data_IF_093301094750
#
_entry.id   IF_093301094750
#
_cell.length_a   1.000
_cell.length_b   1.000
_cell.length_c   1.000
_cell.angle_alpha   90.00
_cell.angle_beta   90.00
_cell.angle_gamma   90.00
#
_symmetry.space_group_name_H-M   'P 1'
#
loop_
_entity.id
_entity.type
_entity.pdbx_description
1 polymer ?
#
# COMPACT_ATOMS: atom_id res chain seq x y z
N UNK A 1 -4.90 -57.26 -24.92
CA UNK A 1 -4.33 -56.99 -23.27
C UNK A 1 -4.74 -55.66 -23.18
N UNK A 2 -5.62 -55.51 -21.83
CA UNK A 2 -5.73 -54.05 -21.00
C UNK A 2 -6.54 -52.87 -21.53
N UNK A 3 -7.47 -52.79 -21.48
CA UNK A 3 -7.52 -50.94 -21.21
C UNK A 3 -7.84 -50.83 -19.56
N UNK A 4 -7.83 -49.32 -19.55
CA UNK A 4 -7.73 -48.89 -18.49
C UNK A 4 -8.35 -47.66 -18.62
N UNK A 5 -8.79 -47.41 -16.97
CA UNK A 5 -9.87 -46.92 -16.60
C UNK A 5 -10.13 -45.51 -15.90
N UNK A 6 -11.18 -45.46 -16.16
CA UNK A 6 -11.52 -43.92 -15.55
C UNK A 6 -12.26 -44.15 -14.25
N UNK A 7 -11.69 -43.26 -13.12
CA UNK A 7 -12.42 -43.20 -11.88
C UNK A 7 -11.52 -41.84 -11.23
N UNK A 8 -12.10 -40.57 -11.09
CA UNK A 8 -13.15 -40.38 -10.23
C UNK A 8 -12.56 -40.42 -8.15
N UNK A 9 -12.43 -39.31 -7.89
CA UNK A 9 -11.96 -38.66 -6.54
C UNK A 9 -12.94 -37.81 -5.93
N UNK A 10 -13.58 -38.70 -5.13
CA UNK A 10 -14.29 -38.32 -3.91
C UNK A 10 -13.80 -37.07 -3.00
N UNK A 11 -14.37 -36.09 -2.77
CA UNK A 11 -14.48 -35.18 -1.42
C UNK A 11 -15.39 -35.92 -0.24
N UNK A 12 -14.29 -36.05 0.41
CA UNK A 12 -15.13 -36.24 2.28
C UNK A 12 -14.89 -35.06 3.32
N UNK A 13 -15.92 -34.63 3.66
CA UNK A 13 -16.14 -33.57 4.32
C UNK A 13 -17.03 -34.26 5.79
N UNK A 14 -16.69 -33.39 7.14
CA UNK A 14 -17.56 -33.57 7.97
C UNK A 14 -16.60 -33.93 9.32
N UNK A 15 -16.59 -33.41 10.58
CA UNK A 15 -17.45 -32.41 11.67
C UNK A 15 -16.67 -31.85 12.79
N UNK A 16 -16.92 -31.02 13.83
CA UNK A 16 -18.31 -31.05 14.48
C UNK A 16 -18.40 -30.17 15.17
N UNK A 17 -19.83 -29.48 15.55
CA UNK A 17 -19.77 -28.24 16.29
C UNK A 17 -20.39 -28.74 17.70
N UNK A 18 -19.96 -27.83 18.77
CA UNK A 18 -20.58 -27.40 19.95
C UNK A 18 -20.84 -26.19 20.22
N UNK A 19 -22.20 -25.63 20.88
CA UNK A 19 -22.36 -25.03 21.14
C UNK A 19 -23.50 -25.55 22.09
N UNK A 20 -23.31 -24.99 23.58
CA UNK A 20 -24.47 -25.77 24.58
C UNK A 20 -24.49 -24.35 25.40
N UNK A 21 -26.12 -24.59 26.30
CA UNK A 21 -26.21 -23.71 27.15
C UNK A 21 -27.19 -22.13 27.50
N UNK A 22 -28.23 -22.02 26.62
CA UNK A 22 -29.19 -21.12 27.18
C UNK A 22 -30.61 -21.24 28.06
N UNK A 23 -30.88 -21.26 29.19
CA UNK A 23 -32.27 -21.07 29.77
C UNK A 23 -32.21 -20.29 30.79
N UNK A 24 -32.99 -18.91 30.85
CA UNK A 24 -34.19 -18.44 31.14
C UNK A 24 -34.29 -18.29 32.68
N UNK A 25 -34.61 -17.36 32.75
CA UNK A 25 -35.73 -15.96 33.42
C UNK A 25 -35.87 -16.83 34.77
N UNK A 26 -36.52 -15.72 35.64
CA UNK A 26 -37.54 -14.66 35.80
C UNK A 26 -37.45 -14.18 36.92
N UNK A 27 -38.00 -12.70 37.51
CA UNK A 27 -38.73 -12.30 38.00
C UNK A 27 -38.00 -11.08 39.15
N UNK A 28 -38.88 -9.78 39.28
CA UNK A 28 -39.07 -8.78 39.63
C UNK A 28 -38.94 -8.78 41.57
N UNK A 29 -38.36 -7.72 41.99
CA UNK A 29 -38.90 -7.01 43.13
C UNK A 29 -38.34 -5.51 43.34
N UNK A 30 -38.57 -4.48 43.49
CA UNK A 30 -38.72 -3.24 43.75
C UNK A 30 -39.00 -2.99 45.46
N UNK A 31 -37.75 -2.53 46.42
CA UNK A 31 -37.84 -2.05 47.51
C UNK A 31 -36.69 -1.46 47.80
N UNK A 32 -37.33 0.08 48.06
CA UNK A 32 -36.25 1.01 48.42
C UNK A 32 -35.86 0.52 50.10
N UNK A 33 -35.12 0.98 50.48
CA UNK A 33 -34.40 1.31 51.76
C UNK A 33 -33.63 2.80 52.10
N UNK A 34 -33.57 4.02 51.97
CA UNK A 34 -32.47 4.83 52.29
C UNK A 34 -32.16 4.91 53.51
N UNK A 35 -30.56 4.69 53.61
CA UNK A 35 -30.04 5.14 54.79
C UNK A 35 -29.27 6.33 54.49
N UNK A 36 -29.48 7.38 54.47
CA UNK A 36 -28.30 8.82 54.73
C UNK A 36 -27.42 8.62 55.56
N UNK A 37 -26.29 9.04 55.28
CA UNK A 37 -25.10 8.86 55.93
C UNK A 37 -24.20 9.75 55.68
N UNK A 38 -23.88 10.88 55.74
CA UNK A 38 -22.97 11.78 56.38
C UNK A 38 -21.53 11.66 55.10
N UNK A 39 -21.60 12.95 54.12
CA UNK A 39 -20.12 13.23 53.40
C UNK A 39 -18.97 12.80 53.70
N UNK A 40 -18.09 12.57 52.78
CA UNK A 40 -16.60 13.12 53.14
C UNK A 40 -16.63 13.41 51.69
N UNK A 41 -16.06 14.39 51.43
CA UNK A 41 -15.01 15.11 50.37
C UNK A 41 -14.16 14.23 50.04
N UNK A 42 -14.27 13.45 49.34
CA UNK A 42 -12.76 12.78 49.00
C UNK A 42 -12.42 13.51 48.06
N UNK A 43 -11.21 14.35 48.61
CA UNK A 43 -9.95 15.32 48.01
C UNK A 43 -9.49 13.97 46.85
N UNK A 44 -9.63 13.50 46.07
CA UNK A 44 -9.09 12.74 44.84
C UNK A 44 -7.50 13.75 44.76
N UNK A 45 -6.70 13.78 45.70
CA UNK A 45 -5.45 13.85 45.06
C UNK A 45 -5.01 12.97 44.45
N UNK A 46 -5.66 13.12 42.33
CA UNK A 46 -4.92 12.35 41.68
C UNK A 46 -3.22 12.13 41.80
N UNK A 47 -2.47 11.12 41.69
CA UNK A 47 -1.28 11.63 41.39
C UNK A 47 -1.43 11.94 40.67
N UNK A 48 0.13 12.96 39.78
CA UNK A 48 0.19 13.66 38.98
C UNK A 48 0.68 12.51 38.43
N UNK A 49 0.40 12.42 37.07
CA UNK A 49 1.11 11.53 35.91
C UNK A 49 2.49 11.80 36.15
N UNK A 50 3.60 10.73 36.13
CA UNK A 50 5.02 10.90 35.66
C UNK A 50 5.36 11.29 34.32
N UNK A 51 5.80 12.75 34.78
CA UNK A 51 5.99 13.42 33.36
C UNK A 51 7.40 12.03 32.47
N UNK A 52 6.76 11.76 31.61
CA UNK A 52 7.37 11.09 30.53
C UNK A 52 8.48 11.18 29.67
N UNK A 53 9.52 11.34 31.07
CA UNK A 53 10.89 11.94 30.72
C UNK A 53 11.03 11.38 29.49
N UNK A 54 11.70 12.36 27.77
CA UNK A 54 11.81 11.54 26.60
C UNK A 54 12.63 10.76 26.64
N UNK A 55 12.42 9.70 25.90
CA UNK A 55 13.72 8.58 25.56
C UNK A 55 14.65 9.27 24.69
N UNK A 56 15.58 8.47 25.49
CA UNK A 56 17.20 9.03 25.29
C UNK A 56 16.95 9.45 23.48
N UNK A 57 16.68 8.14 22.44
CA UNK A 57 16.48 8.61 21.25
C UNK A 57 15.63 9.50 20.49
N UNK A 58 14.36 9.92 21.42
CA UNK A 58 13.96 11.24 21.14
C UNK A 58 14.55 11.94 21.49
N UNK A 59 15.37 12.07 22.32
CA UNK A 59 15.89 13.49 22.49
C UNK A 59 17.43 13.49 21.38
N UNK A 60 17.63 12.59 20.71
CA UNK A 60 18.46 12.13 19.67
C UNK A 60 18.01 12.62 18.81
N UNK A 61 16.97 12.24 17.90
CA UNK A 61 15.90 12.92 17.09
C UNK A 61 15.09 13.44 16.94
N UNK A 62 15.35 15.20 18.67
CA UNK A 62 14.62 16.10 18.52
C UNK A 62 14.20 17.07 17.59
N UNK A 63 15.17 17.14 16.30
CA UNK A 63 15.03 17.92 14.84
C UNK A 63 14.49 17.10 14.25
N UNK A 64 14.00 15.68 14.47
CA UNK A 64 13.50 14.82 13.35
C UNK A 64 14.52 13.78 12.51
N UNK A 65 14.52 12.97 11.96
CA UNK A 65 15.18 12.28 11.00
C UNK A 65 15.63 12.59 9.66
N UNK A 66 16.68 12.05 9.42
CA UNK A 66 17.64 12.98 8.43
C UNK A 66 16.82 12.51 6.96
N UNK A 67 16.33 10.94 7.36
CA UNK A 67 15.64 10.34 6.57
C UNK A 67 14.95 9.67 6.49
N UNK A 68 13.50 9.01 5.88
CA UNK A 68 12.54 8.24 5.86
C UNK A 68 12.82 7.62 4.67
N UNK A 69 12.74 6.43 3.93
CA UNK A 69 12.68 6.47 2.75
C UNK A 69 11.49 6.70 2.28
N UNK A 70 11.31 7.33 1.23
CA UNK A 70 9.59 8.32 0.50
C UNK A 70 8.95 7.18 -0.08
N UNK A 71 8.05 6.46 0.56
CA UNK A 71 7.55 5.35 -0.03
C UNK A 71 5.93 6.37 -0.34
N UNK A 72 5.60 6.08 -1.85
CA UNK A 72 4.45 7.05 -2.41
C UNK A 72 3.98 5.88 -2.73
N UNK A 73 2.02 6.08 -2.30
CA UNK A 73 1.27 4.87 -3.07
C UNK A 73 -0.08 5.93 -4.26
N UNK A 74 0.42 4.57 -5.45
CA UNK A 74 -0.32 5.44 -6.48
C UNK A 74 -1.32 4.47 -6.44
N UNK A 75 -2.21 4.81 -7.39
CA UNK A 75 -3.97 3.78 -7.22
C UNK A 75 -3.50 2.64 -7.48
N UNK A 76 -2.90 2.43 -8.57
CA UNK A 76 -2.62 0.66 -8.76
C UNK A 76 -0.92 -0.11 -8.64
N UNK A 77 -0.21 1.16 -8.04
CA UNK A 77 1.29 0.34 -7.62
C UNK A 77 1.79 1.27 -6.64
N UNK A 78 3.45 0.74 -5.94
CA UNK A 78 3.62 1.83 -4.94
C UNK A 78 5.54 1.46 -5.09
N UNK A 79 5.78 3.02 -4.53
CA UNK A 79 7.31 2.98 -4.95
C UNK A 79 7.94 3.53 -4.11
N UNK A 80 9.11 3.29 -3.40
CA UNK A 80 10.32 3.74 -2.55
C UNK A 80 10.97 5.19 -3.70
N UNK A 81 11.18 6.03 -3.29
CA UNK A 81 11.44 6.95 -4.07
C UNK A 81 13.21 7.59 -3.71
N UNK A 82 14.07 6.93 -4.41
CA UNK A 82 14.97 8.22 -4.33
C UNK A 82 15.64 9.90 -4.42
N UNK A 83 15.31 10.67 -3.53
CA UNK A 83 15.58 12.00 -3.57
C UNK A 83 17.05 11.91 -4.06
N UNK A 84 18.13 11.41 -4.00
CA UNK A 84 19.36 11.79 -4.63
C UNK A 84 19.53 11.47 -6.19
N UNK A 85 19.14 10.01 -6.44
CA UNK A 85 19.13 9.97 -7.87
C UNK A 85 17.84 10.20 -8.91
N UNK A 86 17.27 10.64 -7.76
CA UNK A 86 15.59 11.01 -8.60
C UNK A 86 15.38 9.83 -9.59
N UNK A 87 15.04 8.71 -8.87
CA UNK A 87 14.56 7.80 -9.37
C UNK A 87 14.02 6.64 -8.27
N UNK A 88 13.20 5.73 -8.67
CA UNK A 88 12.41 5.02 -7.87
C UNK A 88 14.09 4.25 -7.16
N UNK A 89 14.39 3.52 -5.57
CA UNK A 89 14.50 2.58 -5.28
C UNK A 89 13.97 1.28 -6.08
N UNK A 90 12.37 1.25 -5.79
CA UNK A 90 12.00 0.07 -6.05
C UNK A 90 10.26 0.43 -6.51
N UNK A 91 9.69 -0.41 -6.95
CA UNK A 91 8.73 -0.57 -7.69
C UNK A 91 7.84 -1.51 -7.09
N UNK A 92 6.51 -1.75 -6.67
CA UNK A 92 5.73 -2.66 -6.67
C UNK A 92 4.22 -2.97 -7.38
N UNK A 93 4.03 -3.92 -8.17
CA UNK A 93 2.70 -4.54 -8.59
C UNK A 93 2.22 -5.36 -7.99
N UNK A 94 1.23 -5.38 -8.35
CA UNK A 94 0.60 -6.48 -8.09
C UNK A 94 -0.51 -6.97 -9.15
N UNK A 95 -0.38 -7.95 -10.27
CA UNK A 95 -0.98 -8.34 -11.54
C UNK A 95 -1.74 -9.35 -11.03
N UNK A 96 -3.14 -8.95 -11.54
CA UNK A 96 -4.43 -10.34 -11.65
C UNK A 96 -4.28 -10.60 -13.07
N UNK A 97 -5.73 -11.45 -13.47
CA UNK A 97 -5.71 -11.82 -14.74
C UNK A 97 -6.80 -10.78 -15.23
N UNK A 98 -7.66 -10.02 -14.17
CA UNK A 98 -8.52 -9.30 -14.71
C UNK A 98 -7.80 -8.11 -14.79
N UNK A 99 -6.60 -7.10 -13.91
CA UNK A 99 -5.99 -6.23 -13.82
C UNK A 99 -5.60 -6.34 -15.55
N UNK A 100 -5.00 -7.18 -15.86
CA UNK A 100 -4.44 -7.20 -17.05
C UNK A 100 -5.20 -7.37 -18.54
N UNK A 101 -6.46 -7.61 -18.21
CA UNK A 101 -7.77 -6.97 -19.44
C UNK A 101 -7.17 -5.74 -20.01
N UNK A 102 -7.73 -5.94 -21.57
CA UNK A 102 -7.43 -5.17 -22.26
C UNK A 102 -9.29 -4.19 -22.12
N UNK A 103 -8.58 -3.12 -21.75
CA UNK A 103 -9.82 -2.04 -22.00
C UNK A 103 -9.94 -0.92 -22.92
N UNK A 104 -10.94 -1.03 -24.00
CA UNK A 104 -10.39 -0.17 -24.90
C UNK A 104 -10.90 1.38 -24.66
N UNK A 105 -10.98 1.58 -23.68
CA UNK A 105 -11.19 2.79 -22.73
C UNK A 105 -9.84 3.90 -22.28
N UNK A 106 -9.20 2.63 -22.48
CA UNK A 106 -7.47 3.52 -21.84
C UNK A 106 -6.67 3.57 -23.39
N UNK A 107 -6.47 4.79 -23.28
CA UNK A 107 -5.28 4.84 -24.35
C UNK A 107 -3.78 5.78 -23.66
N UNK A 108 -2.89 4.93 -24.38
CA UNK A 108 -1.41 5.39 -23.99
C UNK A 108 -0.80 6.11 -24.68
N UNK A 109 -1.70 6.45 -25.72
CA UNK A 109 -1.02 7.98 -26.67
C UNK A 109 -1.49 8.97 -26.30
N UNK A 110 -2.19 9.18 -25.11
CA UNK A 110 -2.76 10.19 -24.40
C UNK A 110 -2.21 10.33 -23.16
N UNK A 111 -0.82 10.10 -23.06
CA UNK A 111 -0.71 9.78 -21.36
C UNK A 111 1.06 10.79 -21.96
N UNK A 112 1.49 11.60 -21.32
CA UNK A 112 2.68 12.72 -21.12
C UNK A 112 3.44 12.25 -20.25
N UNK A 113 4.81 11.97 -20.81
CA UNK A 113 5.75 12.58 -19.59
C UNK A 113 5.55 13.70 -18.45
N UNK A 114 5.82 13.29 -17.10
CA UNK A 114 4.63 14.48 -16.29
C UNK A 114 6.27 14.51 -14.79
N UNK A 115 6.55 15.48 -14.39
CA UNK A 115 7.03 15.73 -12.72
C UNK A 115 6.18 15.15 -11.98
N UNK A 116 6.49 14.72 -10.86
CA UNK A 116 5.73 14.06 -9.48
C UNK A 116 5.63 15.23 -8.71
N UNK A 117 4.29 15.84 -8.62
CA UNK A 117 3.58 16.96 -7.95
C UNK A 117 4.21 16.84 -6.38
N UNK A 118 3.88 15.60 -5.55
CA UNK A 118 3.98 15.66 -4.62
C UNK A 118 5.90 15.34 -3.99
N UNK A 119 6.65 15.01 -4.84
CA UNK A 119 7.83 15.52 -4.48
C UNK A 119 8.23 16.60 -4.34
N UNK A 120 8.91 17.38 -3.47
CA UNK A 120 9.51 18.39 -3.75
C UNK A 120 10.13 18.69 -4.42
N UNK A 121 10.33 19.91 -5.67
CA UNK A 121 10.81 20.25 -6.83
C UNK A 121 12.37 20.33 -7.11
N UNK A 122 12.88 20.58 -6.16
CA UNK A 122 14.38 20.55 -5.75
C UNK A 122 14.67 18.71 -5.69
N UNK A 123 13.72 17.76 -5.81
CA UNK A 123 13.91 16.61 -5.51
C UNK A 123 13.31 15.60 -6.91
N UNK A 124 12.43 16.47 -8.02
CA UNK A 124 12.13 15.95 -8.93
C UNK A 124 12.77 15.96 -10.17
N UNK A 125 13.24 15.03 -10.96
CA UNK A 125 13.32 14.45 -11.99
C UNK A 125 12.79 15.04 -13.11
N UNK A 126 13.12 15.91 -13.91
CA UNK A 126 12.51 16.39 -15.25
C UNK A 126 12.74 16.08 -16.57
N UNK A 127 11.85 16.49 -17.28
CA UNK A 127 11.86 16.21 -18.87
C UNK A 127 12.91 16.53 -19.27
N UNK A 128 13.90 17.68 -18.72
CA UNK A 128 14.68 18.20 -19.47
C UNK A 128 16.09 17.17 -19.23
N UNK A 129 16.31 16.40 -17.78
CA UNK A 129 16.99 15.74 -17.37
C UNK A 129 17.36 14.50 -18.42
N UNK A 130 16.17 13.96 -19.21
CA UNK A 130 16.65 12.89 -20.01
C UNK A 130 17.15 13.21 -21.56
N UNK A 131 16.15 14.77 -21.62
CA UNK A 131 15.86 15.03 -23.44
C UNK A 131 17.78 15.79 -23.51
N UNK A 132 17.68 15.06 -24.92
CA UNK A 132 19.44 14.73 -25.42
C UNK A 132 20.46 13.79 -24.26
N UNK A 133 19.92 12.99 -23.17
CA UNK A 133 20.92 12.12 -22.54
C UNK A 133 21.39 11.47 -23.42
N UNK A 134 21.05 10.81 -24.32
CA UNK A 134 21.55 9.34 -24.53
C UNK A 134 20.51 8.32 -24.27
N UNK A 135 19.73 8.72 -23.17
CA UNK A 135 18.56 7.68 -22.44
C UNK A 135 17.30 7.96 -22.78
N UNK A 136 16.74 7.09 -22.90
CA UNK A 136 15.11 6.65 -22.83
C UNK A 136 14.41 7.18 -21.07
N UNK A 137 13.23 7.11 -20.97
CA UNK A 137 12.45 7.20 -19.70
C UNK A 137 12.03 6.05 -19.82
N UNK A 138 12.71 4.93 -18.88
CA UNK A 138 12.25 3.46 -18.96
C UNK A 138 11.74 3.46 -17.96
N UNK A 139 10.18 2.60 -18.29
CA UNK A 139 9.48 2.73 -16.93
C UNK A 139 9.66 1.59 -16.33
N UNK A 140 9.63 1.56 -14.59
CA UNK A 140 9.99 0.77 -13.93
C UNK A 140 8.79 -0.35 -13.41
N UNK A 141 7.62 0.67 -13.24
CA UNK A 141 5.88 0.35 -13.13
C UNK A 141 5.67 -0.19 -15.20
N UNK A 142 5.20 -1.13 -15.51
CA UNK A 142 5.09 -1.16 -17.04
C UNK A 142 3.86 -0.38 -17.57
N UNK A 143 3.37 0.94 -18.08
CA UNK A 143 1.98 1.45 -18.62
C UNK A 143 1.36 -0.06 -19.12
N UNK A 144 1.75 -1.11 -19.44
CA UNK A 144 1.27 -1.89 -20.39
C UNK A 144 0.31 -2.96 -19.24
N UNK A 145 1.17 -3.26 -18.00
CA UNK A 145 0.13 -3.95 -16.73
C UNK A 145 -1.33 -2.53 -15.97
N UNK A 146 -1.02 -1.57 -16.28
CA UNK A 146 -2.00 -0.96 -15.69
C UNK A 146 -3.36 -0.34 -16.63
N UNK A 147 -3.87 -1.18 -16.89
CA UNK A 147 -4.78 -1.30 -17.99
C UNK A 147 -6.43 -0.50 -17.67
N UNK A 148 -6.74 -0.74 -16.20
CA UNK A 148 -8.17 -1.27 -15.52
C UNK A 148 -8.46 0.26 -15.90
N UNK A 149 -7.71 1.42 -16.46
CA UNK A 149 -8.70 3.21 -16.09
C UNK A 149 -7.50 3.69 -16.96
N UNK A 150 -8.02 4.68 -17.20
CA UNK A 150 -6.92 6.02 -17.83
C UNK A 150 -5.87 6.24 -16.90
N UNK A 151 -6.51 6.59 -15.30
CA UNK A 151 -5.72 7.45 -14.95
C UNK A 151 -4.29 6.57 -14.23
N UNK A 152 -5.15 5.48 -13.76
CA UNK A 152 -3.49 3.94 -13.53
C UNK A 152 -2.27 4.32 -14.60
N UNK A 153 -3.03 4.12 -15.68
CA UNK A 153 -2.02 4.45 -16.90
C UNK A 153 -1.13 5.67 -17.32
N UNK A 154 -1.60 6.52 -16.62
CA UNK A 154 -1.36 8.18 -16.91
C UNK A 154 -0.07 8.16 -15.52
N UNK A 155 -0.70 7.28 -14.62
CA UNK A 155 0.66 7.38 -12.96
C UNK A 155 1.65 6.77 -13.82
N UNK A 156 2.05 5.81 -14.71
CA UNK A 156 3.00 5.68 -14.98
C UNK A 156 3.93 6.15 -15.47
N UNK A 157 3.75 7.07 -16.26
CA UNK A 157 4.37 8.13 -17.06
C UNK A 157 4.86 9.22 -15.81
N UNK A 158 4.46 9.20 -14.91
CA UNK A 158 5.45 10.25 -13.78
C UNK A 158 6.60 9.87 -13.57
N UNK A 159 7.37 10.56 -13.69
CA UNK A 159 8.87 10.85 -13.82
C UNK A 159 9.74 10.31 -12.21
N UNK A 160 8.46 10.22 -11.37
CA UNK A 160 8.99 9.01 -9.80
C UNK A 160 9.04 7.98 -10.40
N UNK A 161 8.28 7.85 -11.32
CA UNK A 161 8.17 5.94 -12.20
C UNK A 161 9.23 5.69 -13.21
N UNK A 162 9.90 6.51 -13.48
CA UNK A 162 11.27 6.64 -14.47
C UNK A 162 12.64 6.24 -14.48
N UNK A 163 13.31 5.36 -14.71
CA UNK A 163 14.56 5.06 -14.55
C UNK A 163 15.76 5.69 -16.32
N UNK A 164 16.78 5.80 -15.93
CA UNK A 164 17.34 6.34 -17.51
C UNK A 164 17.61 4.75 -18.10
N UNK A 165 17.28 4.36 -19.20
CA UNK A 165 17.14 3.19 -19.92
C UNK A 165 18.46 3.23 -21.16
N UNK A 166 19.29 2.07 -21.55
CA UNK A 166 19.63 2.06 -22.57
C UNK A 166 19.14 2.00 -23.95
N UNK A 167 18.42 3.04 -24.80
CA UNK A 167 17.86 2.64 -26.11
C UNK A 167 18.10 1.07 -27.25
N UNK A 168 19.50 1.18 -27.05
CA UNK A 168 19.77 0.16 -27.91
C UNK A 168 19.82 -1.34 -27.75
N UNK A 169 19.10 -1.71 -26.12
CA UNK A 169 19.07 -3.01 -25.75
C UNK A 169 17.70 -3.47 -25.23
N UNK A 170 16.83 -2.09 -25.02
CA UNK A 170 15.49 -2.74 -24.28
C UNK A 170 14.59 -2.84 -24.36
N UNK A 171 14.27 -2.82 -26.38
CA UNK A 171 13.21 -3.37 -26.91
C UNK A 171 13.52 -4.90 -27.33
N UNK A 172 14.94 -5.34 -27.08
CA UNK A 172 14.90 -6.57 -27.07
C UNK A 172 14.98 -7.72 -26.05
N UNK A 173 15.15 -6.78 -24.85
CA UNK A 173 15.17 -7.87 -23.95
C UNK A 173 14.14 -7.60 -22.71
N UNK A 174 13.22 -6.56 -22.56
CA UNK A 174 12.16 -6.07 -21.92
C UNK A 174 11.20 -5.80 -22.42
N UNK A 175 10.85 -6.24 -23.58
CA UNK A 175 9.15 -6.41 -23.70
C UNK A 175 9.09 -7.39 -24.91
N UNK A 176 10.01 -8.17 -24.93
CA UNK A 176 9.58 -9.61 -25.83
C UNK A 176 8.64 -10.34 -25.27
N UNK A 177 7.57 -11.20 -25.48
CA UNK A 177 7.07 -11.70 -25.04
C UNK A 177 7.03 -13.31 -24.66
N UNK A 178 7.61 -13.46 -23.45
CA UNK A 178 7.81 -15.19 -23.56
C UNK A 178 6.38 -16.08 -24.00
#
# INVERSE_FOLDING_TARGET
MTLLHRRGVQLIAAAVAGWCGCRTYDHISTKNRLHAATLLQSTSILPAEPVATPSRPSQIMRFGFPGTDSVRFLDDYVLSYDRRNRTAHWVFEHLTKESLQKNDKVDRSKCTFVEDTEVHPYFQARNSDYKGSGFDRGHLAAAGNHRKCQRDVDQTFLLSNMAPQASCAFFFFFLSPI
#
